data_IF_716300702883
#
_entry.id   IF_716300702883
#
_cell.length_a   1.000
_cell.length_b   1.000
_cell.length_c   1.000
_cell.angle_alpha   90.00
_cell.angle_beta   90.00
_cell.angle_gamma   90.00
#
_symmetry.space_group_name_H-M   'P 1'
#
loop_
_entity.id
_entity.type
_entity.pdbx_description
1 polymer ?
#
# COMPACT_ATOMS: atom_id res chain seq x y z
N UNK A 1 0.91 1.04 -5.30
CA UNK A 1 -0.06 0.45 -5.28
C UNK A 1 -0.76 0.01 -6.67
N UNK A 2 0.11 -0.19 -8.17
CA UNK A 2 -0.37 -0.43 -9.14
C UNK A 2 -0.10 -2.16 -9.40
N UNK A 3 -0.29 -2.92 -10.13
CA UNK A 3 -0.18 -3.95 -10.51
C UNK A 3 0.99 -4.58 -10.78
N UNK A 4 1.48 -5.30 -9.99
CA UNK A 4 3.14 -5.71 -9.73
C UNK A 4 3.86 -6.61 -10.64
N UNK A 5 3.09 -7.24 -11.42
CA UNK A 5 3.56 -8.34 -12.45
C UNK A 5 3.28 -9.63 -11.55
N UNK A 6 3.49 -10.33 -12.51
CA UNK A 6 3.04 -11.98 -12.08
C UNK A 6 4.02 -12.68 -11.38
N UNK A 7 5.43 -11.92 -10.79
CA UNK A 7 6.09 -12.25 -9.85
C UNK A 7 6.11 -11.47 -8.56
N UNK A 8 5.06 -10.85 -8.64
CA UNK A 8 4.75 -9.52 -7.41
C UNK A 8 3.93 -10.60 -6.39
N UNK A 9 4.15 -9.90 -4.99
CA UNK A 9 3.38 -10.34 -3.97
C UNK A 9 1.82 -10.46 -3.60
N UNK A 10 1.54 -12.06 -3.49
CA UNK A 10 -0.01 -11.76 -3.56
C UNK A 10 -0.19 -11.19 -1.93
N UNK A 11 -1.18 -9.77 -1.59
CA UNK A 11 -1.34 -8.95 -0.73
C UNK A 11 -3.04 -9.22 -1.01
N UNK A 12 -3.73 -9.07 0.66
CA UNK A 12 -5.04 -9.17 0.30
C UNK A 12 -5.58 -7.42 0.35
N UNK A 13 -6.77 -6.74 -0.73
CA UNK A 13 -6.72 -5.69 -1.25
C UNK A 13 -8.46 -5.86 -1.26
N UNK A 14 -9.05 -5.24 -0.71
CA UNK A 14 -10.45 -5.51 -0.49
C UNK A 14 -10.96 -6.53 -0.54
N UNK A 15 -10.52 -7.66 0.74
CA UNK A 15 -11.02 -9.06 0.82
C UNK A 15 -10.90 -9.29 -0.60
N UNK A 16 -9.80 -9.02 -1.82
CA UNK A 16 -9.26 -9.99 -2.23
C UNK A 16 -7.92 -10.30 -3.14
N UNK A 17 -7.71 -11.26 -3.51
CA UNK A 17 -6.00 -11.29 -3.27
C UNK A 17 -5.76 -10.38 -4.35
N UNK A 18 -4.50 -9.22 -4.36
CA UNK A 18 -4.10 -8.67 -6.07
C UNK A 18 -2.85 -9.15 -5.77
N UNK A 19 -1.53 -8.90 -6.75
CA UNK A 19 -0.56 -8.91 -7.16
C UNK A 19 0.35 -7.24 -6.52
N UNK A 20 1.26 -7.14 -6.68
CA UNK A 20 1.94 -5.80 -5.78
C UNK A 20 3.17 -6.21 -5.91
N UNK A 21 3.79 -5.06 -5.76
CA UNK A 21 5.14 -5.28 -5.91
C UNK A 21 5.74 -5.12 -4.56
N UNK A 22 6.53 -5.56 -4.49
CA UNK A 22 7.18 -5.87 -2.30
C UNK A 22 8.39 -4.67 -2.32
N UNK A 23 8.64 -4.06 -2.89
CA UNK A 23 10.32 -3.30 -2.83
C UNK A 23 10.35 -2.29 -2.34
N UNK A 24 9.12 -1.40 -1.59
CA UNK A 24 8.57 -0.60 -0.46
C UNK A 24 8.80 -1.21 0.94
N UNK A 25 8.38 -2.54 1.00
CA UNK A 25 8.42 -3.74 1.98
C UNK A 25 9.98 -4.03 2.45
N UNK A 26 11.07 -4.28 1.09
CA UNK A 26 12.32 -4.56 1.49
C UNK A 26 13.06 -3.79 1.57
N UNK A 27 13.14 -2.40 1.43
CA UNK A 27 13.35 -1.45 1.74
C UNK A 27 13.06 -1.35 3.43
N UNK A 28 12.56 -1.22 3.59
CA UNK A 28 11.77 -1.07 4.99
C UNK A 28 12.44 -1.61 5.95
N UNK A 29 12.18 -3.38 5.45
CA UNK A 29 12.74 -4.25 6.44
C UNK A 29 14.35 -4.63 6.59
N UNK A 30 15.00 -4.32 5.60
CA UNK A 30 16.42 -4.46 5.27
C UNK A 30 16.75 -3.46 6.16
N UNK A 31 16.88 -2.00 5.74
CA UNK A 31 17.28 -0.78 6.36
C UNK A 31 16.49 -0.75 7.95
N UNK A 32 15.60 -1.16 8.44
CA UNK A 32 14.55 -1.07 10.02
C UNK A 32 14.29 0.64 10.10
N UNK A 33 13.89 0.84 9.16
CA UNK A 33 13.31 2.26 8.60
C UNK A 33 12.10 2.16 8.60
N UNK A 34 11.09 2.87 9.21
CA UNK A 34 9.41 2.85 8.64
C UNK A 34 9.22 3.78 7.17
N UNK A 35 7.66 2.89 7.09
CA UNK A 35 7.41 3.66 6.00
C UNK A 35 6.28 4.62 6.00
N UNK A 36 6.20 6.10 5.72
CA UNK A 36 5.23 7.17 5.97
C UNK A 36 3.87 6.71 4.72
N UNK A 37 2.83 6.21 5.27
CA UNK A 37 1.73 6.19 3.85
C UNK A 37 1.45 7.54 3.68
N UNK A 38 1.19 8.21 2.85
CA UNK A 38 0.66 9.35 2.57
C UNK A 38 -0.40 9.51 0.99
N UNK A 39 -1.66 10.25 1.28
CA UNK A 39 -2.41 10.85 0.10
C UNK A 39 -2.34 12.16 -0.19
N UNK A 40 -2.79 12.37 -1.29
CA UNK A 40 -3.37 14.13 -1.53
C UNK A 40 -4.75 13.99 -1.41
N UNK A 41 -5.05 15.45 -0.26
CA UNK A 41 -6.58 15.96 -0.50
C UNK A 41 -6.69 17.03 -0.88
N UNK A 42 -7.62 16.62 -1.75
CA UNK A 42 -8.07 18.37 -3.01
C UNK A 42 -9.03 19.05 -2.29
N UNK A 43 -8.45 20.41 -2.20
CA UNK A 43 -9.06 21.51 -1.92
C UNK A 43 -9.11 22.59 -2.78
N UNK A 44 -9.92 22.45 -3.99
CA UNK A 44 -10.24 23.82 -4.90
C UNK A 44 -9.04 23.52 -6.06
N UNK A 45 -8.39 24.63 -5.62
CA UNK A 45 -6.78 24.93 -6.15
C UNK A 45 -5.68 24.16 -5.62
N UNK A 46 -5.93 23.90 -4.69
CA UNK A 46 -4.76 23.47 -3.75
C UNK A 46 -4.83 22.19 -3.05
N UNK A 47 -3.74 21.48 -2.80
CA UNK A 47 -3.51 20.16 -2.49
C UNK A 47 -3.02 20.32 -1.01
N UNK A 48 -3.78 19.17 -0.06
CA UNK A 48 -3.05 19.19 1.23
C UNK A 48 -2.35 17.56 1.14
N UNK A 49 -0.82 17.68 1.81
CA UNK A 49 -0.58 16.60 2.13
C UNK A 49 -0.62 15.57 3.28
N UNK A 50 -1.80 14.46 3.61
CA UNK A 50 -2.05 14.14 4.64
C UNK A 50 -0.92 12.84 4.93
N UNK A 51 0.02 12.59 5.43
CA UNK A 51 1.07 11.70 6.03
C UNK A 51 -0.07 10.88 7.16
N UNK A 52 0.30 10.00 7.24
CA UNK A 52 -0.55 8.08 7.96
C UNK A 52 0.41 8.15 9.35
N UNK A 53 0.35 7.55 10.09
CA UNK A 53 1.01 6.81 10.87
C UNK A 53 1.77 6.02 10.48
N UNK A 54 3.49 6.01 11.33
CA UNK A 54 4.58 5.62 10.77
C UNK A 54 3.96 3.86 10.70
N UNK A 55 4.35 3.07 9.56
CA UNK A 55 4.56 1.58 9.79
C UNK A 55 5.65 1.06 9.82
N UNK A 56 5.94 0.43 10.82
CA UNK A 56 7.68 -0.21 11.24
C UNK A 56 7.19 -1.31 10.37
N UNK A 57 8.74 -2.28 10.14
CA UNK A 57 8.98 -3.59 9.85
C UNK A 57 8.96 -4.16 11.23
N UNK A 58 8.11 -5.34 11.41
CA UNK A 58 7.99 -6.08 12.19
C UNK A 58 8.75 -6.86 12.61
N UNK A 59 9.36 -7.68 13.65
CA UNK A 59 10.06 -8.37 14.16
C UNK A 59 9.68 -9.96 13.79
N UNK A 60 9.42 -10.06 12.13
CA UNK A 60 9.12 -11.48 11.85
C UNK A 60 10.52 -11.78 10.24
N UNK A 61 10.33 -13.41 10.60
CA UNK A 61 10.83 -13.75 9.04
C UNK A 61 10.65 -13.04 7.47
N UNK A 62 11.74 -12.90 7.12
CA UNK A 62 11.63 -12.35 6.00
C UNK A 62 10.58 -12.41 5.04
N UNK A 63 10.02 -13.16 4.66
CA UNK A 63 8.70 -12.86 4.02
C UNK A 63 7.56 -13.22 4.79
N UNK A 64 7.06 -13.31 5.88
CA UNK A 64 5.80 -12.76 6.12
C UNK A 64 5.94 -11.42 6.55
N UNK A 65 7.42 -10.76 7.33
CA UNK A 65 7.26 -9.63 7.57
C UNK A 65 7.30 -8.61 6.24
N UNK A 66 7.82 -9.15 4.67
CA UNK A 66 7.02 -7.90 3.53
C UNK A 66 5.47 -8.76 3.41
N UNK A 67 4.70 -9.28 3.46
CA UNK A 67 3.71 -9.49 3.89
C UNK A 67 2.88 -8.73 4.75
N UNK A 68 3.35 -8.73 6.05
CA UNK A 68 2.59 -7.79 6.53
C UNK A 68 2.63 -6.55 6.55
N UNK A 69 4.40 -6.19 6.05
CA UNK A 69 4.17 -4.35 5.92
C UNK A 69 3.51 -4.24 4.65
N UNK A 70 3.06 -5.10 3.48
CA UNK A 70 2.49 -4.88 2.29
C UNK A 70 0.80 -4.76 2.97
N UNK A 71 0.57 -5.93 3.23
CA UNK A 71 -0.71 -5.69 4.09
C UNK A 71 -1.13 -4.68 4.95
N UNK A 72 -0.16 -3.61 5.54
CA UNK A 72 -0.67 -2.82 6.10
C UNK A 72 -0.86 -1.53 5.80
N UNK A 73 0.32 -1.45 4.37
CA UNK A 73 0.36 -0.04 3.14
C UNK A 73 -1.42 -0.25 2.59
N UNK A 74 -1.37 -1.37 2.58
CA UNK A 74 -3.03 -1.67 1.66
C UNK A 74 -4.56 -1.24 2.52
N UNK A 75 -4.06 -1.80 3.67
CA UNK A 75 -4.72 -1.62 4.66
C UNK A 75 -5.60 0.59 4.89
N UNK A 76 -4.19 0.88 4.77
CA UNK A 76 -4.32 2.70 4.50
C UNK A 76 -5.05 2.59 3.65
N UNK A 77 -4.55 2.23 2.26
CA UNK A 77 -5.11 2.54 1.19
C UNK A 77 -6.50 2.01 0.96
N UNK A 78 -7.02 1.17 1.51
CA UNK A 78 -8.50 0.72 1.71
C UNK A 78 -9.25 2.10 2.55
N UNK A 79 -8.37 2.12 3.65
CA UNK A 79 -9.34 3.11 4.80
C UNK A 79 -9.89 4.76 3.68
N UNK A 80 -8.21 5.13 2.85
CA UNK A 80 -8.20 6.37 2.21
C UNK A 80 -9.56 6.04 0.78
N UNK A 81 -9.40 5.26 -0.02
CA UNK A 81 -9.98 4.99 -1.19
C UNK A 81 -11.90 4.56 -0.80
N UNK A 82 -12.10 4.40 0.54
CA UNK A 82 -13.53 3.77 1.02
C UNK A 82 -14.05 5.44 1.42
N UNK A 83 -12.92 6.47 1.44
CA UNK A 83 -13.48 7.94 2.42
C UNK A 83 -13.80 8.91 1.16
N UNK A 84 -12.75 8.41 -0.10
CA UNK A 84 -12.65 9.21 -1.26
C UNK A 84 -12.56 8.23 -2.34
N UNK A 85 -13.64 7.53 -2.84
CA UNK A 85 -13.49 6.81 -3.71
C UNK A 85 -13.29 6.91 -5.42
N UNK A 86 -13.96 7.86 -5.44
CA UNK A 86 -13.86 8.64 -6.62
C UNK A 86 -11.71 9.34 -7.72
N UNK A 87 -11.40 9.47 -6.11
CA UNK A 87 -9.95 9.92 -6.19
C UNK A 87 -8.97 8.59 -6.56
N UNK A 88 -9.44 7.25 -6.52
CA UNK A 88 -8.30 6.25 -7.29
C UNK A 88 -8.48 5.99 -8.46
N UNK A 89 -7.66 5.52 -8.81
CA UNK A 89 -7.35 5.32 -10.31
C UNK A 89 -8.02 4.18 -10.56
N UNK A 90 -9.05 3.55 -10.78
CA UNK A 90 -9.85 2.33 -10.80
C UNK A 90 -9.49 1.91 -11.85
N UNK A 91 -9.08 3.12 -13.29
CA UNK A 91 -9.07 2.30 -14.93
C UNK A 91 -7.79 1.80 -14.48
N UNK A 92 -6.82 1.14 -13.70
CA UNK A 92 -5.82 0.48 -13.28
C UNK A 92 -6.65 -1.12 -13.06
N UNK A 93 -6.83 -2.49 -13.82
CA UNK A 93 -6.99 -3.17 -13.23
C UNK A 93 -6.38 -4.10 -12.19
N UNK A 94 -7.33 -3.89 -11.14
CA UNK A 94 -5.82 -4.55 -9.73
C UNK A 94 -6.22 -6.17 -9.87
N UNK A 95 -7.07 -6.87 -10.04
CA UNK A 95 -7.60 -8.05 -9.78
C UNK A 95 -7.25 -8.67 -11.38
N UNK A 96 -5.77 -8.53 -12.09
CA UNK A 96 -5.37 -9.38 -12.83
C UNK A 96 -5.27 -10.48 -12.85
N UNK A 97 -5.44 -11.50 -13.09
CA UNK A 97 -4.96 -12.61 -12.96
C UNK A 97 -3.75 -12.90 -14.20
#
# INVERSE_FOLDING_TARGET
DQYGGSKGLDVEFFGRSAKSSEGIALLSYRNKTPILPAYLKEEGKTYTIVIQKPIYPPNEPFKQALYTIMRSIYAEFEKWIKKEPTKYLWMHNRWKT
#
